data_IF_156765335749
#
_entry.id   IF_156765335749
#
_cell.length_a   1.000
_cell.length_b   1.000
_cell.length_c   1.000
_cell.angle_alpha   90.00
_cell.angle_beta   90.00
_cell.angle_gamma   90.00
#
_symmetry.space_group_name_H-M   'P 1'
#
loop_
_entity.id
_entity.type
_entity.pdbx_description
1 polymer ?
#
# COMPACT_ATOMS: atom_id res chain seq x y z
N UNK A 1 -19.81 1.00 28.79
CA UNK A 1 -19.76 1.79 27.28
C UNK A 1 -18.60 2.39 26.58
N UNK A 2 -17.68 2.98 27.56
CA UNK A 2 -16.72 4.44 27.66
C UNK A 2 -15.60 3.49 26.76
N UNK A 3 -15.12 2.41 26.97
CA UNK A 3 -13.97 1.70 26.93
C UNK A 3 -14.12 1.43 24.91
N UNK A 4 -14.98 0.68 24.29
CA UNK A 4 -14.82 0.59 22.88
C UNK A 4 -14.88 2.01 22.16
N UNK A 5 -15.64 2.65 22.79
CA UNK A 5 -15.25 4.51 21.84
C UNK A 5 -13.95 5.46 22.47
N UNK A 6 -12.46 4.80 22.67
CA UNK A 6 -11.96 5.26 22.89
C UNK A 6 -10.97 4.06 21.98
N UNK A 7 -10.96 2.73 21.78
CA UNK A 7 -10.19 2.24 20.87
C UNK A 7 -10.51 2.24 19.25
N UNK A 8 -11.62 2.53 19.15
CA UNK A 8 -11.99 3.31 17.85
C UNK A 8 -11.80 4.50 17.23
N UNK A 9 -12.11 5.79 18.78
CA UNK A 9 -11.56 6.62 18.55
C UNK A 9 -9.41 6.57 17.98
N UNK A 10 -9.17 6.38 18.87
CA UNK A 10 -7.73 6.07 18.55
C UNK A 10 -7.18 5.16 17.25
N UNK A 11 -7.98 4.22 17.10
CA UNK A 11 -7.69 3.70 15.40
C UNK A 11 -8.03 4.74 14.76
N UNK A 12 -8.91 5.61 14.51
CA UNK A 12 -9.29 6.20 13.29
C UNK A 12 -8.44 7.51 13.34
N UNK A 13 -7.78 7.78 14.81
CA UNK A 13 -6.36 9.04 14.32
C UNK A 13 -5.32 8.03 13.82
N UNK A 14 -4.93 6.96 14.33
CA UNK A 14 -3.54 6.12 13.99
C UNK A 14 -3.96 6.53 12.58
N UNK A 15 -5.14 5.53 11.83
CA UNK A 15 -5.15 5.36 10.47
C UNK A 15 -5.15 7.23 9.65
N UNK A 16 -5.82 7.96 10.30
CA UNK A 16 -5.62 9.17 9.63
C UNK A 16 -3.95 9.40 9.59
N UNK A 17 -3.33 9.34 11.22
CA UNK A 17 -1.55 9.71 10.58
C UNK A 17 -1.05 8.58 9.67
N UNK A 18 -1.12 7.56 9.31
CA UNK A 18 -0.42 6.74 8.25
C UNK A 18 -1.31 7.18 6.98
N UNK A 19 -2.62 7.19 6.70
CA UNK A 19 -2.89 8.00 5.50
C UNK A 19 -2.41 9.45 5.01
N UNK A 20 -2.26 10.04 6.22
CA UNK A 20 -1.58 11.68 5.91
C UNK A 20 0.31 11.13 5.08
N UNK A 21 0.89 10.26 6.35
CA UNK A 21 2.32 10.10 5.76
C UNK A 21 2.46 9.23 4.34
N UNK A 22 1.63 8.28 4.54
CA UNK A 22 1.68 8.03 2.88
C UNK A 22 1.62 8.30 1.52
N UNK A 23 0.47 9.63 1.93
CA UNK A 23 -0.13 10.53 0.48
C UNK A 23 1.73 11.63 0.38
N UNK A 24 1.96 11.88 1.67
CA UNK A 24 3.06 12.58 1.68
C UNK A 24 4.42 11.96 1.27
N UNK A 25 4.50 10.37 1.48
CA UNK A 25 5.44 9.90 0.57
C UNK A 25 5.13 9.66 -0.80
N UNK A 26 3.97 9.55 -1.38
CA UNK A 26 3.84 9.51 -2.76
C UNK A 26 4.15 10.90 -3.16
N UNK A 27 3.34 12.01 -2.71
CA UNK A 27 4.32 12.90 -3.30
C UNK A 27 5.36 13.39 -3.48
N UNK A 28 6.13 13.41 -2.05
CA UNK A 28 7.67 13.19 -2.35
C UNK A 28 8.03 12.33 -3.38
N UNK A 29 7.64 10.95 -3.61
CA UNK A 29 8.30 10.32 -4.54
C UNK A 29 7.70 11.07 -6.03
N UNK A 30 6.71 11.60 -6.43
CA UNK A 30 6.59 12.08 -7.88
C UNK A 30 7.29 13.37 -7.45
N UNK A 31 7.46 14.30 -6.67
CA UNK A 31 8.63 15.43 -6.69
C UNK A 31 9.72 15.16 -6.82
N UNK A 32 10.25 13.83 -6.20
CA UNK A 32 11.74 13.61 -6.64
C UNK A 32 12.22 12.68 -7.56
N UNK A 33 11.23 12.08 -8.25
CA UNK A 33 11.12 11.85 -10.22
C UNK A 33 10.79 13.29 -11.13
N UNK A 34 10.21 14.14 -10.72
CA UNK A 34 10.32 15.59 -11.63
C UNK A 34 11.54 16.17 -11.51
N UNK A 35 11.95 16.56 -10.41
CA UNK A 35 13.66 17.15 -10.03
C UNK A 35 14.76 15.96 -10.68
N UNK A 36 14.63 15.30 -10.43
CA UNK A 36 15.85 13.94 -11.31
C UNK A 36 16.29 14.45 -12.41
N UNK A 37 15.10 14.83 -13.19
CA UNK A 37 15.04 15.13 -14.71
C UNK A 37 16.32 16.19 -15.23
N UNK A 38 15.75 17.44 -14.76
CA UNK A 38 16.52 18.48 -15.15
C UNK A 38 17.89 18.36 -14.25
N UNK A 39 18.40 17.85 -13.40
CA UNK A 39 19.64 17.43 -12.80
C UNK A 39 19.90 16.01 -13.20
N UNK A 40 19.73 15.25 -14.39
CA UNK A 40 20.41 13.97 -14.83
C UNK A 40 21.55 14.28 -15.34
N UNK A 41 22.38 15.60 -15.78
CA UNK A 41 23.61 15.48 -16.14
C UNK A 41 24.81 15.55 -14.89
N UNK A 42 24.13 16.06 -14.31
CA UNK A 42 25.13 16.79 -12.75
C UNK A 42 24.93 15.45 -12.01
N UNK A 43 24.22 14.84 -12.38
CA UNK A 43 23.51 13.75 -11.02
C UNK A 43 24.37 12.61 -11.95
N UNK A 44 24.63 12.05 -12.95
CA UNK A 44 25.70 10.66 -13.77
C UNK A 44 26.92 11.66 -13.73
N UNK A 45 27.20 12.41 -13.74
CA UNK A 45 28.90 12.78 -13.66
C UNK A 45 29.26 13.07 -12.32
N UNK A 46 28.28 12.81 -11.15
CA UNK A 46 28.74 12.98 -9.94
C UNK A 46 28.97 11.32 -9.59
N UNK A 47 28.31 10.89 -9.80
CA UNK A 47 27.61 9.65 -9.89
C UNK A 47 28.94 8.29 -10.40
N UNK A 48 29.03 8.89 -11.66
CA UNK A 48 30.78 8.37 -12.50
C UNK A 48 31.72 8.52 -12.22
N UNK A 49 31.83 9.76 -11.40
CA UNK A 49 33.14 10.34 -10.74
C UNK A 49 33.60 9.56 -9.55
N UNK A 50 32.50 9.07 -8.54
CA UNK A 50 32.50 8.14 -7.58
C UNK A 50 32.43 6.77 -7.61
N UNK A 51 31.96 6.62 -8.60
CA UNK A 51 31.96 4.89 -8.64
C UNK A 51 32.86 4.01 -10.27
N UNK A 52 33.13 5.44 -10.56
CA UNK A 52 34.38 5.07 -12.51
C UNK A 52 33.18 4.27 -12.65
N UNK A 53 34.27 3.75 -13.99
CA UNK A 53 33.29 2.59 -15.05
C UNK A 53 33.15 0.99 -14.74
N UNK A 54 32.62 1.40 -13.60
CA UNK A 54 32.74 -0.41 -12.60
C UNK A 54 30.84 -0.88 -12.57
N UNK A 55 29.77 0.65 -12.64
CA UNK A 55 28.64 0.54 -12.71
C UNK A 55 27.97 0.91 -13.93
N UNK A 56 27.24 0.47 -14.27
CA UNK A 56 26.39 1.86 -15.07
C UNK A 56 25.19 2.51 -14.41
N UNK A 57 25.69 3.57 -14.13
CA UNK A 57 24.89 4.55 -13.81
C UNK A 57 23.84 5.18 -14.11
N UNK A 58 23.67 4.84 -15.72
CA UNK A 58 22.44 5.20 -16.04
C UNK A 58 21.04 4.15 -15.79
N UNK A 59 21.42 2.74 -16.36
CA UNK A 59 20.51 1.99 -15.76
C UNK A 59 20.03 2.15 -14.22
N UNK A 60 21.03 2.22 -13.37
CA UNK A 60 20.60 2.33 -12.18
C UNK A 60 19.59 3.56 -11.86
N UNK A 61 20.32 4.51 -12.37
CA UNK A 61 19.19 5.38 -12.38
C UNK A 61 17.88 5.35 -12.72
N UNK A 62 18.05 5.26 -13.83
CA UNK A 62 16.59 4.77 -14.38
C UNK A 62 15.73 3.27 -13.56
N UNK A 63 16.57 2.55 -13.10
CA UNK A 63 15.90 1.39 -12.08
C UNK A 63 15.32 2.17 -10.91
N UNK A 64 16.12 2.92 -10.00
CA UNK A 64 15.22 4.31 -9.20
C UNK A 64 14.21 4.82 -9.39
N UNK A 65 14.33 5.45 -10.70
CA UNK A 65 13.11 6.02 -11.25
C UNK A 65 12.02 5.14 -11.52
N UNK A 66 12.13 4.19 -11.80
CA UNK A 66 11.12 3.03 -12.15
C UNK A 66 10.42 2.71 -10.86
N UNK A 67 11.53 2.31 -9.89
CA UNK A 67 10.91 1.77 -8.39
C UNK A 67 10.31 2.69 -7.89
N UNK A 68 10.73 4.08 -7.86
CA UNK A 68 10.10 4.99 -7.32
C UNK A 68 8.29 5.91 -8.24
N UNK A 69 8.02 5.43 -9.48
CA UNK A 69 6.83 5.39 -9.90
C UNK A 69 5.95 4.40 -9.45
N UNK A 70 6.79 3.26 -9.28
CA UNK A 70 5.89 1.85 -8.46
C UNK A 70 5.70 2.18 -7.18
N UNK A 71 6.69 2.90 -6.30
CA UNK A 71 6.08 3.35 -5.01
C UNK A 71 4.96 4.54 -5.57
N UNK A 72 4.90 5.23 -5.51
CA UNK A 72 3.28 6.09 -6.17
C UNK A 72 2.32 5.68 -6.18
N UNK A 73 2.46 4.35 -7.31
CA UNK A 73 1.54 3.30 -7.32
C UNK A 73 0.91 2.94 -6.24
N UNK A 74 1.83 2.66 -5.27
CA UNK A 74 1.74 1.79 -4.36
C UNK A 74 0.79 2.52 -3.02
N UNK A 75 1.48 4.04 -3.30
CA UNK A 75 0.93 4.78 -1.90
C UNK A 75 -0.59 5.20 -2.82
N UNK A 76 -1.24 5.21 -3.67
CA UNK A 76 -2.83 4.95 -4.40
C UNK A 76 -3.37 3.98 -3.92
N UNK A 77 -2.68 2.94 -3.86
CA UNK A 77 -3.65 1.56 -3.19
C UNK A 77 -4.12 1.54 -1.91
N UNK A 78 -2.38 2.08 -1.33
CA UNK A 78 -2.79 2.34 0.14
C UNK A 78 -3.09 3.47 0.70
N UNK A 79 -3.57 4.10 -0.34
CA UNK A 79 -4.55 5.38 0.49
C UNK A 79 -5.98 4.55 0.16
N UNK A 80 -6.19 4.14 -1.11
CA UNK A 80 -7.61 3.27 -1.07
C UNK A 80 -7.90 2.26 0.35
N UNK A 81 -6.97 1.48 0.38
CA UNK A 81 -7.37 0.70 1.68
C UNK A 81 -7.18 1.74 3.17
N UNK A 82 -6.93 2.27 3.68
CA UNK A 82 -6.95 3.49 4.54
C UNK A 82 -7.89 4.13 4.56
N UNK A 83 -8.67 4.51 3.54
CA UNK A 83 -10.12 5.30 3.38
C UNK A 83 -10.98 4.48 3.30
N UNK A 84 -10.47 3.16 3.01
CA UNK A 84 -12.01 1.70 3.58
C UNK A 84 -11.81 1.82 4.91
N UNK A 85 -10.98 1.34 5.71
CA UNK A 85 -10.78 0.89 6.81
C UNK A 85 -11.36 2.36 8.03
N UNK A 86 -10.68 3.75 7.51
CA UNK A 86 -11.76 4.45 8.35
C UNK A 86 -12.77 4.71 7.98
N UNK A 87 -13.40 4.37 7.00
CA UNK A 87 -15.14 4.34 6.47
C UNK A 87 -15.54 3.10 7.16
N UNK A 88 -15.01 1.90 7.12
CA UNK A 88 -15.20 0.40 8.17
C UNK A 88 -15.02 1.35 9.89
N UNK A 89 -14.46 1.95 10.20
CA UNK A 89 -14.03 2.29 11.46
C UNK A 89 -15.04 2.95 12.07
N UNK A 90 -15.65 4.13 10.92
CA UNK A 90 -17.06 5.45 11.43
C UNK A 90 -18.06 4.29 11.22
N UNK A 91 -18.48 3.52 10.45
CA UNK A 91 -19.48 2.35 10.69
C UNK A 91 -19.59 1.75 12.04
N UNK A 92 -18.85 1.47 12.36
CA UNK A 92 -18.45 0.39 13.78
C UNK A 92 -18.86 1.66 14.89
N UNK A 93 -18.28 2.89 15.00
CA UNK A 93 -18.66 3.82 16.10
C UNK A 93 -20.16 4.14 15.93
N UNK A 94 -20.83 4.38 14.60
CA UNK A 94 -21.94 4.53 14.38
C UNK A 94 -23.51 3.04 15.22
N UNK A 95 -22.44 2.02 15.40
CA UNK A 95 -23.30 1.13 15.88
C UNK A 95 -23.75 0.25 14.75
N UNK A 96 -23.55 0.38 13.61
CA UNK A 96 -23.84 -0.44 12.30
C UNK A 96 -22.30 -0.74 11.15
N UNK A 97 -22.09 -2.11 12.05
CA UNK A 97 -20.85 -2.49 11.81
C UNK A 97 -21.38 -3.68 10.25
N UNK A 98 -22.14 -4.32 10.30
CA UNK A 98 -22.47 -4.88 9.37
C UNK A 98 -23.60 -4.63 8.33
N UNK A 99 -22.67 -3.74 7.13
CA UNK A 99 -23.60 -2.90 5.86
C UNK A 99 -22.92 -3.98 4.77
N UNK A 100 -24.00 -4.09 3.81
CA UNK A 100 -23.29 -4.32 2.33
C UNK A 100 -21.98 -3.32 1.65
N UNK A 101 -22.62 -1.82 2.23
CA UNK A 101 -21.25 -0.97 2.47
C UNK A 101 -20.04 -1.39 2.53
N UNK A 102 -20.26 -2.16 3.94
CA UNK A 102 -18.49 -2.49 4.60
C UNK A 102 -18.05 -3.95 3.76
N UNK A 103 -18.98 -4.92 3.43
CA UNK A 103 -18.25 -5.65 2.64
C UNK A 103 -18.18 -5.36 1.34
N UNK A 104 -18.56 -4.55 0.79
CA UNK A 104 -17.64 -4.04 -0.43
C UNK A 104 -16.26 -3.15 -0.11
N UNK A 105 -16.29 -2.55 0.98
CA UNK A 105 -15.04 -1.77 1.62
C UNK A 105 -13.94 -3.51 1.96
N UNK A 106 -14.67 -3.88 2.12
CA UNK A 106 -13.41 -5.09 3.07
C UNK A 106 -12.94 -5.82 1.45
N UNK A 107 -13.71 -5.95 0.08
CA UNK A 107 -13.30 -6.41 -0.55
C UNK A 107 -12.07 -5.50 -1.64
N UNK A 108 -12.21 -3.69 -1.22
CA UNK A 108 -11.27 -2.93 -2.05
C UNK A 108 -10.03 -2.91 -1.10
N UNK A 109 -10.41 -3.56 0.24
CA UNK A 109 -8.80 -4.15 0.88
C UNK A 109 -8.05 -5.29 0.42
N UNK A 110 -9.26 -6.09 0.29
CA UNK A 110 -8.30 -7.09 0.14
C UNK A 110 -7.47 -7.45 -1.22
N UNK A 111 -8.79 -7.02 -2.67
CA UNK A 111 -8.16 -6.67 -3.68
C UNK A 111 -7.09 -5.33 -3.62
N UNK A 112 -6.65 -4.42 -2.62
CA UNK A 112 -5.22 -3.94 -2.72
C UNK A 112 -4.48 -4.32 -1.95
N UNK A 113 -4.17 -5.05 -0.98
CA UNK A 113 -3.74 -5.92 -0.16
C UNK A 113 -3.20 -7.00 -1.12
N UNK A 114 -3.49 -7.66 -2.37
CA UNK A 114 -3.28 -7.97 -3.45
C UNK A 114 -2.65 -7.44 -4.59
N UNK A 115 -2.88 -6.57 -4.71
CA UNK A 115 -1.94 -5.71 -5.56
C UNK A 115 -0.79 -5.09 -4.92
N UNK A 116 -0.48 -5.19 -3.88
CA UNK A 116 0.54 -4.68 -2.79
C UNK A 116 1.53 -6.04 -3.01
N UNK A 117 0.44 -7.32 -2.94
CA UNK A 117 2.14 -8.11 -2.50
C UNK A 117 2.48 -8.47 -3.86
N UNK A 118 1.29 -8.35 -4.79
CA UNK A 118 2.20 -8.41 -6.49
C UNK A 118 3.27 -7.20 -6.52
N UNK A 119 3.48 -5.79 -6.09
CA UNK A 119 4.49 -5.14 -6.18
C UNK A 119 5.33 -5.58 -5.49
N UNK A 120 5.45 -6.11 -4.50
CA UNK A 120 6.29 -6.77 -3.40
C UNK A 120 7.32 -7.80 -4.30
N UNK A 121 6.56 -8.23 -5.02
CA UNK A 121 7.25 -9.54 -5.75
C UNK A 121 7.89 -8.76 -7.33
N UNK A 122 7.71 -7.82 -7.46
CA UNK A 122 8.33 -6.41 -7.89
C UNK A 122 9.66 -6.30 -7.44
N UNK A 123 9.39 -5.94 -6.30
CA UNK A 123 10.35 -5.16 -5.47
C UNK A 123 11.65 -6.73 -5.78
N UNK A 124 11.04 -7.78 -5.31
CA UNK A 124 12.41 -8.72 -5.82
C UNK A 124 13.17 -9.01 -7.03
N UNK A 125 12.13 -8.58 -7.98
CA UNK A 125 12.72 -8.66 -9.06
C UNK A 125 13.93 -7.38 -9.25
N UNK A 126 13.33 -6.66 -9.13
CA UNK A 126 14.41 -5.23 -8.43
C UNK A 126 15.66 -5.23 -7.88
N UNK A 127 15.34 -6.38 -6.62
CA UNK A 127 16.56 -6.11 -6.13
C UNK A 127 17.58 -7.67 -6.40
N UNK A 128 17.21 -8.74 -7.50
CA UNK A 128 18.01 -9.53 -8.19
C UNK A 128 18.43 -8.54 -9.69
N UNK A 129 18.00 -8.00 -10.28
CA UNK A 129 18.62 -6.73 -11.56
C UNK A 129 19.62 -5.54 -10.69
N UNK A 130 19.56 -5.26 -9.18
CA UNK A 130 20.40 -4.44 -8.54
C UNK A 130 21.70 -5.06 -8.08
N UNK A 131 21.60 -6.13 -7.75
CA UNK A 131 22.68 -7.35 -7.54
C UNK A 131 23.51 -7.34 -9.01
N UNK A 132 22.87 -7.75 -10.09
CA UNK A 132 23.18 -8.15 -11.12
C UNK A 132 24.07 -6.68 -11.76
N UNK A 133 23.66 -5.22 -11.28
CA UNK A 133 24.38 -4.20 -11.61
C UNK A 133 25.96 -3.52 -10.64
N UNK A 134 25.65 -4.82 -9.79
CA UNK A 134 26.47 -4.06 -8.32
C UNK A 134 26.02 -3.64 -7.73
N UNK A 135 25.00 -3.33 -7.49
CA UNK A 135 24.09 -2.20 -6.80
C UNK A 135 23.93 -2.66 -5.33
N UNK A 136 24.70 -2.43 -4.12
CA UNK A 136 23.84 -2.90 -3.49
C UNK A 136 22.66 -2.39 -2.93
N UNK A 137 21.45 -2.72 -2.75
CA UNK A 137 20.38 -2.18 -2.48
C UNK A 137 19.67 -3.38 -1.08
N UNK A 138 18.31 -2.99 -0.62
CA UNK A 138 17.75 -3.40 0.45
C UNK A 138 17.53 -5.17 0.00
N UNK A 139 17.80 -5.80 0.70
CA UNK A 139 17.67 -7.27 0.78
C UNK A 139 16.18 -7.58 0.62
N UNK A 140 15.98 -8.47 -0.06
CA UNK A 140 14.41 -9.24 -0.19
C UNK A 140 14.30 -10.47 0.35
N UNK A 141 13.21 -10.95 0.82
CA UNK A 141 12.29 -12.27 1.07
C UNK A 141 10.64 -12.17 0.92
N UNK A 142 10.43 -12.95 0.13
CA UNK A 142 9.06 -13.13 0.11
C UNK A 142 8.34 -13.67 1.48
N UNK A 143 7.34 -13.15 1.47
CA UNK A 143 6.21 -13.05 2.62
C UNK A 143 4.77 -14.09 2.33
N UNK A 144 5.12 -15.73 2.74
CA UNK A 144 4.48 -15.98 2.72
C UNK A 144 3.04 -15.90 3.43
N UNK A 145 3.40 -15.10 4.43
CA UNK A 145 2.04 -14.98 5.48
C UNK A 145 1.24 -13.38 4.62
N UNK A 146 1.71 -12.89 4.24
CA UNK A 146 1.11 -11.83 3.30
C UNK A 146 0.07 -12.63 2.52
N UNK A 147 0.31 -13.34 1.61
CA UNK A 147 -0.34 -14.41 0.60
C UNK A 147 -1.69 -14.71 1.35
N UNK A 148 -1.38 -15.47 2.64
CA UNK A 148 -2.35 -15.63 3.78
C UNK A 148 -3.81 -14.62 3.94
N UNK A 149 -2.66 -13.26 4.15
CA UNK A 149 -3.61 -12.53 5.02
C UNK A 149 -4.93 -12.12 3.61
N UNK A 150 -4.14 -11.70 2.35
CA UNK A 150 -4.45 -11.94 1.65
C UNK A 150 -6.35 -12.63 1.49
N UNK A 151 -6.02 -14.47 1.07
CA UNK A 151 -7.19 -14.89 0.79
C UNK A 151 -8.30 -14.91 2.17
N UNK A 152 -7.78 -14.80 3.59
CA UNK A 152 -8.11 -14.01 4.35
C UNK A 152 -9.27 -13.01 4.52
N UNK A 153 -8.28 -12.19 4.10
CA UNK A 153 -9.66 -10.96 3.42
C UNK A 153 -10.54 -10.99 2.75
N UNK A 154 -10.22 -12.02 1.53
CA UNK A 154 -11.27 -12.38 0.55
C UNK A 154 -12.57 -13.06 1.04
N UNK A 155 -12.15 -13.84 2.16
CA UNK A 155 -12.99 -14.52 2.83
C UNK A 155 -14.00 -13.70 4.10
N UNK A 156 -13.21 -13.18 4.54
CA UNK A 156 -13.93 -12.16 5.33
C UNK A 156 -14.66 -11.18 4.83
N UNK A 157 -14.53 -10.55 3.66
CA UNK A 157 -15.03 -10.01 3.11
C UNK A 157 -16.66 -10.20 2.51
N UNK A 158 -16.74 -11.90 1.76
CA UNK A 158 -17.73 -12.65 2.12
C UNK A 158 -18.50 -12.94 3.12
N UNK A 159 -17.68 -13.21 4.07
CA UNK A 159 -18.71 -13.82 5.08
C UNK A 159 -19.68 -12.40 5.94
N UNK A 160 -18.82 -11.12 6.14
CA UNK A 160 -19.56 -9.90 6.13
C UNK A 160 -20.44 -9.48 4.99
N UNK A 161 -20.47 -9.68 3.66
CA UNK A 161 -21.58 -9.85 3.03
C UNK A 161 -22.97 -10.67 2.82
N UNK A 162 -22.67 -11.93 3.62
CA UNK A 162 -23.48 -12.97 3.87
C UNK A 162 -23.96 -12.51 5.13
N UNK A 163 -23.61 -11.67 6.24
CA UNK A 163 -23.73 -11.55 7.55
C UNK A 163 -24.73 -10.34 7.44
N UNK A 164 -24.31 -9.06 6.33
CA UNK A 164 -25.05 -7.97 5.99
C UNK A 164 -26.83 -8.94 5.44
N UNK A 165 -26.48 -9.81 4.24
CA UNK A 165 -27.74 -10.29 3.73
C UNK A 165 -28.84 -11.12 5.01
N UNK A 166 -27.97 -11.69 6.07
CA UNK A 166 -29.00 -11.87 7.05
C UNK A 166 -29.81 -11.10 7.80
N UNK A 167 -28.70 -9.89 8.10
CA UNK A 167 -28.94 -8.86 9.27
C UNK A 167 -30.85 -8.00 8.62
N UNK A 168 -30.50 -8.14 6.77
CA UNK A 168 -31.44 -7.71 6.09
C UNK A 168 -33.13 -8.68 6.12
N UNK A 169 -32.71 -9.47 5.95
CA UNK A 169 -33.73 -10.74 6.47
C UNK A 169 -34.45 -10.66 7.37
N UNK A 170 -33.66 -10.26 8.05
CA UNK A 170 -34.23 -10.51 9.86
C UNK A 170 -34.88 -9.05 10.07
N UNK A 171 -34.40 -7.99 9.17
CA UNK A 171 -35.36 -6.82 9.69
C UNK A 171 -36.61 -6.58 9.07
N UNK A 172 -36.54 -7.76 7.74
CA UNK A 172 -37.94 -8.22 7.36
C UNK A 172 -39.23 -8.59 7.30
N UNK A 173 -38.63 -9.06 8.80
CA UNK A 173 -39.75 -10.13 9.64
C UNK A 173 -39.99 -9.91 10.60
N UNK A 174 -40.23 -8.32 11.19
CA UNK A 174 -40.85 -7.59 12.37
C UNK A 174 -41.56 -7.02 11.63
#
# INVERSE_FOLDING_TARGET
MVGHDRVLSAARLILRGFLLINVAAGVLFAVAILVSFPMSGALLARLTYKYGPTMDVAAIVWGIRLLMLASIGAAFVLRRIFLALLAIVDTVRAGDPFTEANAVRLQTIAWGMLVLQVLDLGLGVFTGWARLMRFDFVDWNPSFSGWITVLMLFVLARVFQRGAEMRDDLAMTV
#
